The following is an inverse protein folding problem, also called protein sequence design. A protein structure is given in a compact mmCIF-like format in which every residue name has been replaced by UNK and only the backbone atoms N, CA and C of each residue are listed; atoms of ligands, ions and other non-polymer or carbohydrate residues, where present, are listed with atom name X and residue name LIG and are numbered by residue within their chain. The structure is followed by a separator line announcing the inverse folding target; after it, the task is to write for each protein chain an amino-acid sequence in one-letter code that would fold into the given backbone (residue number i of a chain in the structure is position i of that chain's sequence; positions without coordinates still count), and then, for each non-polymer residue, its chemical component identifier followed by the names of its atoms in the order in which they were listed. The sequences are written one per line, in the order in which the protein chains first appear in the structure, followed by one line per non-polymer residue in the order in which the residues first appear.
data_IF_577432107218
#
_entry.id   IF_577432107218
#
_cell.length_a   1.000
_cell.length_b   1.000
_cell.length_c   1.000
_cell.angle_alpha   90.00
_cell.angle_beta   90.00
_cell.angle_gamma   90.00
#
_symmetry.space_group_name_H-M   'P 1'
#
loop_
_entity.id
_entity.type
_entity.pdbx_description
1 polymer ?
#
# COMPACT_ATOMS: atom_id res chain seq x y z
N UNK A 1 5.48 -25.18 10.58
CA UNK A 1 4.21 -25.13 9.87
C UNK A 1 5.12 -26.05 8.54
N UNK A 2 4.20 -26.95 8.04
CA UNK A 2 4.84 -27.99 7.08
C UNK A 2 5.21 -27.15 5.81
N UNK A 3 6.07 -26.75 4.84
CA UNK A 3 5.71 -26.14 3.29
C UNK A 3 5.17 -27.30 2.58
N UNK A 4 4.29 -26.29 2.14
CA UNK A 4 3.43 -27.06 1.20
C UNK A 4 4.21 -26.83 0.02
N UNK A 5 4.52 -28.32 -1.00
CA UNK A 5 5.37 -28.32 -1.96
C UNK A 5 4.20 -27.91 -2.95
N UNK A 6 4.40 -26.25 -3.86
CA UNK A 6 3.36 -26.06 -4.75
C UNK A 6 4.23 -26.36 -6.57
N UNK A 7 3.76 -26.28 -7.40
CA UNK A 7 4.30 -25.84 -8.42
C UNK A 7 4.75 -24.65 -8.98
N UNK A 8 5.40 -24.38 -9.65
CA UNK A 8 5.89 -23.09 -9.55
C UNK A 8 4.84 -21.96 -10.42
N UNK A 9 3.74 -22.66 -10.89
CA UNK A 9 2.57 -22.56 -11.82
C UNK A 9 1.83 -21.43 -10.79
N UNK A 10 1.25 -22.39 -9.87
CA UNK A 10 0.15 -22.29 -8.53
C UNK A 10 1.02 -21.13 -7.47
N UNK A 11 2.02 -20.99 -7.48
CA UNK A 11 2.84 -20.08 -6.70
C UNK A 11 2.68 -18.36 -7.99
N UNK A 12 2.32 -18.17 -9.21
CA UNK A 12 2.81 -17.14 -9.82
C UNK A 12 1.57 -17.18 -10.03
N UNK A 13 0.65 -17.95 -10.49
CA UNK A 13 -0.70 -16.82 -11.26
C UNK A 13 -1.29 -16.12 -10.04
N UNK A 14 -1.63 -16.77 -8.86
CA UNK A 14 -2.06 -15.87 -7.96
C UNK A 14 -1.27 -14.34 -7.62
N UNK A 15 0.02 -14.57 -7.30
CA UNK A 15 0.57 -13.21 -7.69
C UNK A 15 0.73 -12.14 -8.57
N UNK A 16 0.57 -12.89 -9.72
CA UNK A 16 0.43 -12.11 -10.82
C UNK A 16 -1.21 -11.62 -10.91
N UNK A 17 -1.88 -12.23 -10.41
CA UNK A 17 -3.56 -11.82 -10.33
C UNK A 17 -3.48 -11.03 -9.70
N UNK A 18 -2.89 -10.87 -7.87
CA UNK A 18 -2.46 -9.75 -7.17
C UNK A 18 -2.26 -8.68 -7.49
N UNK A 19 -0.84 -8.55 -8.20
CA UNK A 19 -0.12 -7.77 -8.77
C UNK A 19 -1.18 -6.72 -9.98
N UNK A 20 -1.83 -7.34 -11.03
CA UNK A 20 -3.02 -6.65 -11.46
C UNK A 20 -3.88 -5.89 -10.87
N UNK A 21 -4.57 -7.26 -9.86
CA UNK A 21 -5.89 -6.17 -9.29
C UNK A 21 -4.96 -4.78 -8.52
N UNK A 22 -4.12 -4.85 -7.90
CA UNK A 22 -3.19 -3.44 -7.12
C UNK A 22 -3.13 -2.47 -8.06
N UNK A 23 -3.06 -2.69 -9.55
CA UNK A 23 -2.94 -2.26 -10.87
C UNK A 23 -4.07 -1.55 -11.18
N UNK A 24 -5.27 -2.45 -11.39
CA UNK A 24 -6.14 -1.84 -11.39
C UNK A 24 -7.17 -1.05 -10.56
N UNK A 25 -7.05 -1.35 -9.21
CA UNK A 25 -7.59 -0.48 -7.96
C UNK A 25 -7.31 0.83 -8.43
N UNK A 26 -5.79 0.95 -8.46
CA UNK A 26 -5.21 2.21 -8.67
C UNK A 26 -5.72 3.57 -9.78
N UNK A 27 -5.91 2.72 -10.83
CA UNK A 27 -6.78 3.02 -12.49
C UNK A 27 -8.40 2.88 -11.48
N UNK A 28 -9.03 2.60 -10.41
CA UNK A 28 -10.11 3.18 -10.71
C UNK A 28 -10.17 3.62 -9.85
N UNK A 29 -9.33 3.96 -8.72
CA UNK A 29 -9.45 5.22 -7.55
C UNK A 29 -9.39 6.51 -8.56
N UNK A 30 -8.31 6.60 -9.68
CA UNK A 30 -7.84 7.71 -10.27
C UNK A 30 -9.25 7.83 -10.95
N UNK A 31 -9.81 6.98 -11.52
CA UNK A 31 -11.13 7.55 -12.36
C UNK A 31 -12.37 8.11 -11.96
N UNK A 32 -12.09 7.20 -10.56
CA UNK A 32 -13.37 8.13 -9.43
C UNK A 32 -13.19 9.32 -8.99
N UNK A 33 -11.80 9.29 -9.18
CA UNK A 33 -11.15 10.94 -9.02
C UNK A 33 -11.41 12.00 -9.65
N UNK A 34 -11.13 11.59 -10.99
CA UNK A 34 -11.14 12.48 -11.77
C UNK A 34 -13.01 12.85 -12.82
N UNK A 35 -13.86 12.82 -11.91
CA UNK A 35 -15.27 12.70 -11.94
C UNK A 35 -15.24 14.09 -10.67
N UNK A 36 -14.53 13.86 -10.29
CA UNK A 36 -14.81 15.42 -9.13
C UNK A 36 -14.34 16.32 -9.34
N UNK A 37 -12.89 16.36 -9.65
CA UNK A 37 -12.16 17.36 -10.74
C UNK A 37 -11.30 17.14 -11.08
N UNK A 38 -10.48 17.79 -12.00
CA UNK A 38 -9.04 17.70 -12.72
C UNK A 38 -7.96 17.95 -11.28
N UNK A 39 -8.20 19.23 -10.46
CA UNK A 39 -7.77 19.72 -9.73
C UNK A 39 -6.95 18.39 -8.71
N UNK A 40 -8.37 17.39 -8.06
CA UNK A 40 -8.51 16.43 -7.12
C UNK A 40 -7.31 15.70 -7.54
N UNK A 41 -7.58 15.32 -8.94
CA UNK A 41 -6.73 14.18 -9.60
C UNK A 41 -5.32 14.84 -9.33
N UNK A 42 -4.70 15.57 -9.73
CA UNK A 42 -3.90 16.54 -9.82
C UNK A 42 -3.04 16.36 -8.14
N UNK A 43 -4.19 16.76 -7.47
CA UNK A 43 -3.27 17.23 -6.02
C UNK A 43 -3.02 15.58 -5.51
N UNK A 44 -3.77 14.69 -5.78
CA UNK A 44 -3.75 13.10 -5.62
C UNK A 44 -2.77 12.80 -5.75
N UNK A 45 -2.64 12.98 -7.29
CA UNK A 45 -1.26 11.99 -8.12
C UNK A 45 -0.14 12.66 -7.45
N UNK A 46 0.01 14.10 -7.19
CA UNK A 46 1.56 14.57 -6.57
C UNK A 46 1.47 13.89 -5.50
N UNK A 47 0.55 13.96 -4.50
CA UNK A 47 1.35 13.72 -2.83
C UNK A 47 1.27 12.10 -2.79
N UNK A 48 0.70 11.14 -3.89
CA UNK A 48 0.88 9.79 -4.07
C UNK A 48 2.30 9.84 -4.90
N UNK A 49 3.29 10.38 -5.46
CA UNK A 49 4.60 10.44 -6.56
C UNK A 49 5.40 10.16 -4.65
N UNK A 50 5.11 10.54 -3.36
CA UNK A 50 5.75 11.05 -2.25
C UNK A 50 5.59 9.64 -1.76
N UNK A 51 3.88 9.16 -1.50
CA UNK A 51 4.04 8.02 -0.79
C UNK A 51 4.24 6.69 -1.30
N UNK A 52 4.21 6.83 -3.09
CA UNK A 52 5.45 5.78 -3.29
C UNK A 52 6.58 5.61 -3.57
N UNK A 53 7.23 6.14 -3.17
CA UNK A 53 8.86 6.36 -2.49
C UNK A 53 9.19 5.75 -1.49
N UNK A 54 8.16 5.74 -0.20
CA UNK A 54 8.11 4.99 0.78
C UNK A 54 7.54 3.63 0.90
N UNK A 55 6.38 3.52 -0.06
CA UNK A 55 5.77 1.95 -0.60
C UNK A 55 6.97 1.09 -1.31
N UNK A 56 7.92 1.67 -2.03
CA UNK A 56 9.10 1.24 -3.12
C UNK A 56 9.74 0.64 -1.85
N UNK A 57 10.24 1.68 -1.03
CA UNK A 57 11.05 1.19 0.60
C UNK A 57 10.73 0.34 0.73
N UNK A 58 9.35 0.02 1.58
CA UNK A 58 8.93 -1.16 2.37
C UNK A 58 8.98 -2.42 1.34
N UNK A 59 8.67 -2.29 0.53
CA UNK A 59 8.45 -3.40 -0.87
C UNK A 59 10.24 -3.86 -0.80
N UNK A 60 11.04 -3.28 -0.78
CA UNK A 60 12.72 -3.68 -0.82
C UNK A 60 12.71 -4.45 0.34
N UNK A 61 12.27 -3.91 1.59
CA UNK A 61 12.77 -4.53 3.21
C UNK A 61 12.32 -6.00 3.06
N UNK A 62 10.75 -6.12 2.64
CA UNK A 62 9.78 -7.30 2.51
C UNK A 62 11.01 -8.30 1.51
N UNK A 63 11.23 -7.78 0.80
CA UNK A 63 12.01 -8.29 -0.79
C UNK A 63 13.24 -8.96 0.48
N UNK A 64 14.28 -8.54 0.90
CA UNK A 64 15.06 -8.88 1.76
C UNK A 64 14.38 -10.12 2.83
N UNK A 65 13.11 -9.47 3.23
CA UNK A 65 12.98 -10.54 4.29
C UNK A 65 12.44 -11.94 3.70
N UNK A 66 11.88 -12.04 2.61
CA UNK A 66 11.60 -13.12 1.61
C UNK A 66 12.68 -13.81 1.48
N UNK A 67 13.74 -13.43 0.99
CA UNK A 67 15.10 -13.88 0.45
C UNK A 67 15.60 -14.77 1.65
N UNK A 68 15.87 -13.89 3.01
CA UNK A 68 16.20 -15.00 3.86
C UNK A 68 15.93 -15.79 4.72
N UNK A 69 14.29 -15.30 4.63
CA UNK A 69 12.99 -16.56 5.31
C UNK A 69 13.18 -17.77 4.13
N UNK A 70 13.44 -17.57 2.63
CA UNK A 70 12.89 -18.93 1.81
C UNK A 70 14.75 -19.76 2.03
N UNK A 71 15.46 -18.75 2.16
CA UNK A 71 16.90 -19.64 2.15
C UNK A 71 16.97 -20.40 3.73
N UNK A 72 16.61 -20.18 4.29
CA UNK A 72 16.52 -20.55 6.22
C UNK A 72 15.48 -21.68 5.98
N UNK A 73 14.31 -21.35 5.56
CA UNK A 73 13.71 -22.73 5.25
C UNK A 73 13.62 -23.78 4.20
N UNK A 74 14.72 -23.46 3.45
CA UNK A 74 15.59 -24.40 2.48
C UNK A 74 16.41 -25.58 2.95
N UNK A 75 17.23 -24.70 4.32
CA UNK A 75 17.78 -25.13 4.80
C UNK A 75 17.67 -26.04 6.12
N UNK A 76 16.62 -26.23 6.07
CA UNK A 76 15.87 -26.60 7.86
C UNK A 76 16.19 -25.65 8.60
N UNK A 77 16.23 -24.66 8.92
CA UNK A 77 16.63 -23.66 9.64
C UNK A 77 15.57 -22.28 10.15
N UNK A 78 14.28 -23.35 10.76
CA UNK A 78 12.84 -22.59 11.06
C UNK A 78 13.10 -21.38 12.10
N UNK A 79 13.99 -21.34 12.37
CA UNK A 79 14.20 -19.97 13.70
C UNK A 79 14.83 -19.15 13.43
N UNK A 80 15.70 -19.34 12.05
CA UNK A 80 16.01 -17.69 11.82
C UNK A 80 14.97 -17.30 10.59
N UNK A 81 14.23 -18.15 9.97
CA UNK A 81 13.32 -17.50 9.02
C UNK A 81 12.13 -16.33 10.08
N UNK A 82 12.17 -17.81 11.38
CA UNK A 82 11.03 -16.68 11.98
C UNK A 82 11.81 -15.15 12.50
N UNK A 83 12.93 -15.12 12.88
CA UNK A 83 13.77 -14.42 13.35
C UNK A 83 13.78 -12.73 12.52
N UNK A 84 13.92 -13.48 11.13
CA UNK A 84 13.97 -12.61 9.57
C UNK A 84 12.31 -11.69 9.29
N UNK A 85 11.69 -13.18 9.71
CA UNK A 85 9.93 -11.96 9.77
C UNK A 85 10.21 -11.12 11.05
N UNK A 86 10.38 -11.30 12.07
CA UNK A 86 10.01 -10.52 13.04
C UNK A 86 11.14 -8.86 12.90
N UNK A 87 12.43 -9.36 12.45
CA UNK A 87 13.27 -8.24 12.36
C UNK A 87 12.82 -7.29 10.84
N UNK A 88 11.98 -7.77 10.21
CA UNK A 88 11.28 -7.24 8.77
C UNK A 88 9.91 -6.20 8.97
N UNK A 89 9.02 -6.95 10.45
CA UNK A 89 7.93 -6.56 10.52
C UNK A 89 8.39 -5.18 11.69
N UNK A 90 9.40 -5.34 12.63
CA UNK A 90 9.64 -4.23 13.71
C UNK A 90 10.41 -3.08 12.41
N UNK A 91 11.17 -3.48 11.55
CA UNK A 91 11.98 -2.44 10.49
C UNK A 91 10.80 -1.49 9.89
N UNK A 92 9.66 -2.28 9.26
CA UNK A 92 9.09 -1.85 8.80
C UNK A 92 7.80 -0.93 9.54
N UNK A 93 7.39 -1.54 10.30
CA UNK A 93 6.32 -0.72 11.63
C UNK A 93 6.99 0.44 11.84
N UNK A 94 8.29 0.60 12.44
CA UNK A 94 9.28 1.21 13.08
C UNK A 94 9.75 2.56 12.04
N UNK A 95 10.03 2.13 10.81
CA UNK A 95 10.05 2.82 9.79
C UNK A 95 8.58 4.05 9.11
N UNK A 96 7.49 2.76 9.30
CA UNK A 96 6.36 3.46 8.72
C UNK A 96 5.73 4.39 9.48
N UNK A 97 6.03 4.24 10.89
CA UNK A 97 5.54 4.64 12.18
C UNK A 97 5.74 6.33 11.76
N UNK A 98 7.47 6.27 11.65
CA UNK A 98 8.38 7.55 11.51
C UNK A 98 7.62 8.26 10.60
N UNK A 99 7.66 7.67 9.41
CA UNK A 99 6.91 8.09 8.03
C UNK A 99 5.87 8.95 8.22
N UNK A 100 4.85 8.46 8.71
CA UNK A 100 3.53 8.33 8.98
C UNK A 100 3.49 10.00 9.89
N UNK A 101 4.30 9.88 11.16
CA UNK A 101 4.35 11.18 11.64
C UNK A 101 4.90 12.62 10.76
N UNK A 102 5.95 11.91 10.01
CA UNK A 102 6.55 12.97 9.03
C UNK A 102 5.64 13.87 7.93
N UNK A 103 4.79 12.83 7.73
CA UNK A 103 3.94 13.12 6.62
C UNK A 103 2.68 13.76 7.09
N UNK A 104 2.49 13.88 7.95
CA UNK A 104 1.36 14.03 8.92
C UNK A 104 1.60 15.80 9.33
N UNK A 105 2.76 15.71 10.29
CA UNK A 105 3.13 16.64 10.64
C UNK A 105 3.47 17.77 9.70
N UNK A 106 4.50 17.63 9.04
CA UNK A 106 5.06 18.33 7.45
C UNK A 106 4.99 18.35 6.13
N UNK A 107 3.86 17.73 6.36
CA UNK A 107 2.81 17.83 4.71
C UNK A 107 3.16 19.01 4.09
N UNK A 108 2.47 20.04 4.55
CA UNK A 108 2.49 21.56 4.23
C UNK A 108 3.63 22.16 3.61
N UNK A 109 5.00 21.71 4.59
CA UNK A 109 6.27 22.19 4.42
C UNK A 109 6.95 21.50 3.40
N UNK A 110 6.54 19.91 3.02
CA UNK A 110 7.12 19.12 1.93
C UNK A 110 6.56 20.02 0.50
N UNK A 111 5.21 20.08 0.29
CA UNK A 111 5.04 20.29 -0.74
C UNK A 111 5.30 21.94 -1.15
N UNK A 112 5.43 22.61 -0.14
CA UNK A 112 5.99 24.21 -0.42
C UNK A 112 7.42 23.65 -1.26
N UNK A 113 8.33 22.83 -0.33
CA UNK A 113 9.91 23.12 -0.82
C UNK A 113 10.00 22.32 -1.86
N UNK A 114 8.59 21.55 -2.81
CA UNK A 114 8.73 20.72 -3.96
C UNK A 114 7.81 21.98 -4.93
N UNK A 115 7.69 22.95 -4.43
CA UNK A 115 6.64 24.37 -4.95
C UNK A 115 5.94 24.06 -6.16
N UNK A 116 5.09 23.08 -5.61
CA UNK A 116 3.30 22.51 -6.23
C UNK A 116 2.88 23.82 -6.71
N UNK A 117 2.08 23.67 -7.18
CA UNK A 117 1.31 24.64 -7.70
C UNK A 117 0.48 25.18 -6.95
N UNK A 118 0.12 26.39 -6.77
CA UNK A 118 -0.76 27.41 -5.35
C UNK A 118 -2.07 26.76 -4.89
N UNK A 119 -3.06 26.61 -6.35
CA UNK A 119 -3.84 25.81 -6.71
C UNK A 119 -4.35 24.26 -5.97
N UNK A 120 -3.23 23.71 -6.28
CA UNK A 120 -3.15 21.81 -5.78
C UNK A 120 -2.67 21.92 -4.49
N UNK A 121 -2.27 22.66 -3.45
CA UNK A 121 -1.25 22.96 -2.42
C UNK A 121 -2.51 22.48 -1.16
N UNK A 122 -3.25 23.28 -0.66
CA UNK A 122 -4.66 22.68 0.07
C UNK A 122 -5.09 21.46 0.19
N UNK A 123 -5.37 21.06 -1.23
CA UNK A 123 -5.86 19.59 -1.44
C UNK A 123 -4.97 18.72 -1.31
N UNK A 124 -3.74 18.66 -1.82
CA UNK A 124 -2.63 17.67 -1.76
C UNK A 124 -2.13 17.84 0.21
N UNK A 125 -2.18 19.12 0.37
CA UNK A 125 -2.24 19.02 1.83
C UNK A 125 -2.90 17.87 2.99
N UNK A 126 -4.10 18.10 2.85
CA UNK A 126 -5.13 17.59 3.17
C UNK A 126 -4.92 16.00 2.98
N UNK A 127 -4.67 15.79 1.47
CA UNK A 127 -4.74 14.17 1.24
C UNK A 127 -3.45 13.83 1.86
N UNK A 128 -2.63 13.97 1.49
CA UNK A 128 -0.83 13.99 2.28
C UNK A 128 -1.34 13.74 3.82
N UNK A 129 -1.69 14.50 5.01
CA UNK A 129 -1.74 14.14 6.08
C UNK A 129 -2.66 13.25 6.20
N UNK A 130 -3.58 12.95 5.88
CA UNK A 130 -4.64 11.82 6.02
C UNK A 130 -3.82 10.58 5.80
N UNK A 131 -3.63 10.38 4.05
CA UNK A 131 -3.22 8.76 3.65
C UNK A 131 -1.75 8.85 4.28
N UNK A 132 -0.95 9.72 4.29
CA UNK A 132 0.55 10.00 4.83
C UNK A 132 0.50 9.55 5.88
N UNK A 133 -0.42 10.10 7.33
CA UNK A 133 -0.55 10.07 8.39
C UNK A 133 -1.22 8.29 8.59
N UNK A 134 -1.38 7.44 7.85
CA UNK A 134 -1.78 6.14 7.76
C UNK A 134 -0.68 5.71 7.01
N UNK A 135 0.08 5.71 6.34
CA UNK A 135 1.37 5.25 5.51
C UNK A 135 2.10 3.94 6.27
N UNK A 136 2.24 4.07 7.70
CA UNK A 136 2.46 2.75 8.55
C UNK A 136 1.60 1.43 7.79
N UNK A 137 0.10 1.47 7.78
CA UNK A 137 -0.54 0.69 7.30
C UNK A 137 0.13 -0.49 6.32
N UNK A 138 0.45 0.61 5.08
CA UNK A 138 0.97 0.30 4.07
C UNK A 138 2.05 -0.12 4.10
N UNK A 139 3.74 -0.20 5.29
CA UNK A 139 4.38 -0.80 5.69
C UNK A 139 4.20 -2.06 6.20
N UNK A 140 3.31 -2.37 6.79
CA UNK A 140 2.39 -3.48 6.92
C UNK A 140 2.33 -4.61 6.35
N UNK A 141 1.67 -4.07 5.02
CA UNK A 141 0.81 -5.01 4.02
C UNK A 141 2.12 -6.47 3.56
N UNK A 142 2.98 -5.85 2.46
CA UNK A 142 4.03 -6.08 2.37
C UNK A 142 4.47 -7.47 3.12
N UNK A 143 4.78 -6.87 4.03
CA UNK A 143 5.10 -8.12 5.21
C UNK A 143 4.58 -9.16 5.43
N UNK A 144 3.40 -9.16 6.01
CA UNK A 144 2.05 -10.06 5.72
C UNK A 144 2.03 -10.73 4.47
N UNK A 145 2.01 -10.55 3.22
CA UNK A 145 1.79 -10.72 2.18
C UNK A 145 2.78 -11.86 1.45
N UNK A 146 4.24 -10.94 2.01
CA UNK A 146 4.94 -12.01 1.55
C UNK A 146 5.39 -12.84 2.73
N UNK A 147 5.49 -12.96 3.67
CA UNK A 147 5.12 -14.31 4.69
C UNK A 147 4.15 -15.38 4.24
N UNK A 148 2.94 -15.10 3.89
CA UNK A 148 2.22 -15.76 3.44
C UNK A 148 2.73 -15.96 1.98
N UNK A 149 3.41 -15.32 0.75
CA UNK A 149 4.07 -16.14 -0.27
C UNK A 149 4.98 -17.20 0.24
N UNK A 150 5.74 -16.87 1.52
CA UNK A 150 7.06 -18.09 1.38
C UNK A 150 6.60 -18.99 2.14
N UNK A 151 5.36 -19.16 2.61
CA UNK A 151 4.56 -20.49 3.16
C UNK A 151 3.67 -21.45 1.88
N UNK A 152 3.75 -20.29 1.26
CA UNK A 152 3.00 -20.87 -0.30
C UNK A 152 1.63 -20.81 -0.37
N UNK A 153 1.38 -19.96 1.10
CA UNK A 153 -0.25 -19.34 0.90
C UNK A 153 -0.93 -18.51 0.19
N UNK A 154 -0.40 -18.27 -1.22
CA UNK A 154 -0.57 -17.10 -1.94
C UNK A 154 -1.52 -16.98 -2.59
N UNK A 155 -2.82 -17.70 -2.05
CA UNK A 155 -4.25 -17.63 -2.23
C UNK A 155 -4.95 -16.74 -1.49
N UNK A 156 -4.53 -16.74 -0.43
CA UNK A 156 -4.76 -16.21 1.04
C UNK A 156 -3.93 -14.53 0.74
N UNK A 157 -2.82 -14.44 0.13
CA UNK A 157 -2.94 -13.13 -0.11
C UNK A 157 -3.97 -12.70 -1.31
N UNK A 158 -4.34 -13.26 -2.07
CA UNK A 158 -5.30 -13.17 -3.21
C UNK A 158 -6.29 -12.29 -2.77
N UNK A 159 -6.41 -13.52 -1.60
CA UNK A 159 -8.22 -13.31 -1.10
C UNK A 159 -8.32 -11.72 -0.69
N UNK A 160 -7.09 -11.53 -0.23
CA UNK A 160 -6.84 -10.42 1.17
C UNK A 160 -7.01 -8.64 -0.11
N UNK A 161 -6.00 -9.31 -0.94
CA UNK A 161 -6.41 -7.87 -1.95
C UNK A 161 -7.38 -7.53 -2.60
N UNK A 162 -8.03 -8.93 -2.89
CA UNK A 162 -9.67 -8.87 -3.34
C UNK A 162 -10.41 -8.20 -2.34
N UNK A 163 -10.25 -8.60 -1.64
CA UNK A 163 -11.33 -8.19 -0.13
C UNK A 163 -11.28 -6.35 0.02
N UNK A 164 -9.84 -6.20 -0.08
CA UNK A 164 -9.48 -4.79 0.01
C UNK A 164 -9.53 -3.76 -1.35
N UNK A 165 -9.92 -4.21 -2.04
CA UNK A 165 -10.14 -3.76 -3.00
C UNK A 165 -11.45 -3.49 -3.28
N UNK A 166 -12.35 -4.77 -2.88
CA UNK A 166 -13.96 -5.06 -2.84
C UNK A 166 -14.22 -3.73 -2.11
N UNK A 167 -13.63 -3.70 -0.57
CA UNK A 167 -14.22 -2.30 0.60
C UNK A 167 -13.84 -1.50 -0.05
N UNK A 168 -12.59 -1.11 -1.18
CA UNK A 168 -11.76 0.68 -1.61
C UNK A 168 -13.27 1.09 -2.34
N UNK A 169 -13.53 -0.10 -3.46
CA UNK A 169 -14.53 0.53 -4.03
C UNK A 169 -15.91 0.89 -3.81
N UNK A 170 -16.38 0.12 -2.64
CA UNK A 170 -17.46 0.11 -1.88
C UNK A 170 -17.47 2.03 -1.18
N UNK A 171 -16.19 1.89 0.22
CA UNK A 171 -16.07 3.22 0.33
C UNK A 171 -16.37 4.51 -0.31
N UNK A 172 -15.38 4.63 -1.99
CA UNK A 172 -15.11 5.10 -2.62
C UNK A 172 -16.68 5.68 -3.22
N UNK A 173 -17.31 4.88 -3.50
CA UNK A 173 -18.24 4.76 -3.95
C UNK A 173 -19.56 5.57 -3.17
N UNK A 174 -19.49 5.17 -1.79
CA UNK A 174 -20.59 5.94 -0.47
C UNK A 174 -20.07 7.28 -0.69
N UNK A 175 -18.74 7.63 -0.57
CA UNK A 175 -18.12 8.99 -0.36
C UNK A 175 -18.16 9.88 -1.47
N UNK A 176 -18.65 8.76 -2.71
CA UNK A 176 -19.10 10.17 -3.87
C UNK A 176 -20.49 10.53 -4.24
N UNK A 177 -21.60 9.39 -3.66
CA UNK A 177 -22.58 9.21 -3.44
C UNK A 177 -23.01 10.43 -2.50
N UNK A 178 -22.63 10.34 -1.54
CA UNK A 178 -22.87 11.51 -0.56
C UNK A 178 -22.28 12.94 -0.77
N UNK A 179 -21.01 13.11 -1.79
CA UNK A 179 -20.65 14.28 -2.30
C UNK A 179 -21.68 14.90 -3.22
N UNK A 180 -22.04 13.68 -4.15
CA UNK A 180 -23.05 14.71 -5.07
C UNK A 180 -24.69 15.27 -4.64
N UNK A 181 -25.26 14.39 -3.77
CA UNK A 181 -26.08 14.69 -2.47
C UNK A 181 -26.15 15.61 -2.08
N UNK A 182 -24.81 16.76 -1.20
CA UNK A 182 -24.91 17.41 -0.86
C UNK A 182 -24.29 18.99 -2.25
N UNK A 183 -24.26 18.58 -3.11
CA UNK A 183 -24.43 19.61 -4.24
C UNK A 183 -25.39 19.73 -4.71
N UNK A 184 -26.56 19.21 -5.01
CA UNK A 184 -27.94 19.40 -5.65
C UNK A 184 -28.68 20.15 -4.87
N UNK A 185 -27.91 20.48 -3.62
CA UNK A 185 -28.81 20.91 -2.43
C UNK A 185 -28.62 22.65 -1.96
N UNK A 186 -27.57 23.02 -3.39
CA UNK A 186 -26.83 24.52 -3.10
C UNK A 186 -27.40 24.91 -4.43
#
# INVERSE_FOLDING_TARGET
MAVEKKTLTQLSVPICLETLLYMLSGMVDTLMLSSVSDQAVGAVGTANTYIGVFIIMFGVISSGMVAVMSQNIGAGRPGIAYQARQLGLIFNASIGMVMSVILAVFSGGILRIVSIAPALLAPAETYLKIVGGACFLNALIPIFSSYLRVFGYTKHSLIGTIAGNVINIILNSIFQIGRASCRERV
#
